data_IF_611798401455
#
_entry.id   IF_611798401455
#
_cell.length_a   1.000
_cell.length_b   1.000
_cell.length_c   1.000
_cell.angle_alpha   90.00
_cell.angle_beta   90.00
_cell.angle_gamma   90.00
#
_symmetry.space_group_name_H-M   'P 1'
#
loop_
_entity.id
_entity.type
_entity.pdbx_description
1 polymer ?
#
# COMPACT_ATOMS: atom_id res chain seq x y z
N UNK A 1 8.42 0.77 23.96
CA UNK A 1 8.39 -0.01 22.65
C UNK A 1 9.53 -1.04 23.02
N UNK A 2 9.41 -1.79 24.09
CA UNK A 2 10.71 -2.81 24.24
C UNK A 2 9.95 -3.99 23.75
N UNK A 3 10.61 -4.67 23.08
CA UNK A 3 10.47 -6.40 22.75
C UNK A 3 9.38 -6.54 21.30
N UNK A 4 9.20 -5.71 20.37
CA UNK A 4 8.40 -5.24 19.48
C UNK A 4 9.28 -5.97 18.67
N UNK A 5 8.99 -6.94 17.63
CA UNK A 5 9.54 -7.35 16.48
C UNK A 5 8.72 -7.56 15.23
N UNK A 6 8.60 -6.85 13.79
CA UNK A 6 7.76 -6.79 13.10
C UNK A 6 7.71 -5.60 12.04
N UNK A 7 6.45 -5.51 11.22
CA UNK A 7 6.08 -4.49 10.29
C UNK A 7 5.83 -3.74 11.59
N UNK A 8 5.94 -2.30 11.24
CA UNK A 8 5.86 -0.84 11.55
C UNK A 8 5.16 -0.13 10.77
N UNK A 9 3.72 0.55 10.73
CA UNK A 9 3.13 1.24 9.70
C UNK A 9 3.53 2.64 9.79
N UNK A 10 4.36 3.49 9.03
CA UNK A 10 4.33 4.70 9.25
C UNK A 10 3.98 5.67 7.88
N UNK A 11 3.94 6.80 8.42
CA UNK A 11 3.56 8.04 6.75
C UNK A 11 4.92 8.30 6.11
N UNK A 12 6.51 7.78 6.18
CA UNK A 12 7.37 8.16 5.95
C UNK A 12 8.04 9.06 6.27
N UNK A 13 8.03 9.25 7.39
CA UNK A 13 8.78 11.29 7.61
C UNK A 13 10.33 10.42 7.84
N UNK A 14 10.99 11.45 8.01
CA UNK A 14 12.65 10.83 8.07
C UNK A 14 12.58 10.66 9.63
N UNK A 15 11.92 10.91 10.46
CA UNK A 15 11.88 10.84 12.16
C UNK A 15 11.40 9.64 12.42
N UNK A 16 10.94 8.56 11.15
CA UNK A 16 10.61 7.64 11.56
C UNK A 16 10.68 6.49 11.12
N UNK A 17 12.37 6.47 10.83
CA UNK A 17 13.41 5.74 10.02
C UNK A 17 14.32 5.96 10.65
N UNK A 18 14.87 6.69 11.32
CA UNK A 18 16.51 6.79 11.73
C UNK A 18 16.46 6.47 12.98
N UNK A 19 15.94 5.74 14.03
CA UNK A 19 16.33 5.14 15.28
C UNK A 19 15.47 3.74 15.28
N UNK A 20 15.05 3.45 14.41
CA UNK A 20 14.16 1.68 14.23
C UNK A 20 15.25 0.47 15.07
N UNK A 21 14.72 -0.01 16.29
CA UNK A 21 15.77 -1.39 16.15
C UNK A 21 15.14 -2.38 14.88
N UNK A 22 16.61 -2.94 14.39
CA UNK A 22 16.71 -4.06 13.08
C UNK A 22 15.65 -4.89 13.69
N UNK A 23 14.80 -5.17 14.51
CA UNK A 23 14.03 -6.44 14.57
C UNK A 23 13.05 -5.87 14.21
N UNK A 24 12.65 -4.73 13.73
CA UNK A 24 11.70 -3.40 13.16
C UNK A 24 11.42 -3.12 11.82
N UNK A 25 10.44 -3.72 10.75
CA UNK A 25 10.96 -3.20 9.64
C UNK A 25 9.64 -2.11 9.22
N UNK A 26 10.54 -0.76 8.99
CA UNK A 26 9.07 -0.02 8.92
C UNK A 26 8.72 -0.24 7.33
N UNK A 27 6.94 0.13 7.09
CA UNK A 27 6.43 0.08 6.34
C UNK A 27 5.72 0.88 5.86
N UNK A 28 5.35 1.43 4.65
CA UNK A 28 4.80 2.36 4.06
C UNK A 28 3.11 2.41 4.34
N UNK A 29 2.45 3.04 4.64
CA UNK A 29 1.42 3.67 5.21
C UNK A 29 -0.34 3.65 4.31
N UNK A 30 -0.40 2.33 3.87
CA UNK A 30 -1.58 2.84 2.55
C UNK A 30 -2.38 4.07 2.71
N UNK A 31 -3.24 4.28 4.00
CA UNK A 31 -3.42 5.41 4.19
C UNK A 31 -3.17 6.83 4.25
N UNK A 32 -1.64 7.05 4.76
CA UNK A 32 -1.43 7.98 4.44
C UNK A 32 -0.80 8.28 2.99
N UNK A 33 -0.37 7.40 2.29
CA UNK A 33 -0.08 7.66 0.64
C UNK A 33 -1.45 7.73 0.05
N UNK A 34 -2.47 7.26 0.43
CA UNK A 34 -4.05 7.69 -0.14
C UNK A 34 -4.19 9.37 0.46
N UNK A 35 -3.88 9.90 1.39
CA UNK A 35 -4.01 11.09 1.57
C UNK A 35 -3.08 12.17 0.92
N UNK A 36 -1.72 11.64 0.70
CA UNK A 36 -0.71 12.45 0.02
C UNK A 36 -1.41 12.65 -1.69
N UNK A 37 -1.23 11.14 -2.16
CA UNK A 37 -2.58 11.20 -3.44
C UNK A 37 -3.63 12.13 -3.69
N UNK A 38 -4.42 12.34 -2.58
CA UNK A 38 -5.40 12.90 -2.89
C UNK A 38 -5.28 14.58 -2.33
N UNK A 39 -4.52 14.78 -1.66
CA UNK A 39 -3.89 16.21 -1.71
C UNK A 39 -3.42 16.78 -2.91
N UNK A 40 -2.53 15.73 -3.31
CA UNK A 40 -1.69 16.11 -4.90
C UNK A 40 -2.81 16.87 -5.42
N UNK A 41 -4.20 15.81 -6.04
CA UNK A 41 -5.02 16.00 -6.88
C UNK A 41 -5.63 17.22 -6.18
N UNK A 42 -5.75 17.37 -4.86
CA UNK A 42 -6.54 19.02 -4.85
C UNK A 42 -6.07 19.85 -5.16
N UNK A 43 -4.98 20.28 -5.65
CA UNK A 43 -3.90 21.46 -6.07
C UNK A 43 -3.45 21.80 -7.19
N UNK A 44 -4.45 20.82 -8.05
CA UNK A 44 -4.20 20.58 -9.96
C UNK A 44 -5.77 21.00 -10.33
N UNK A 45 -5.24 21.98 -11.41
CA UNK A 45 -6.52 22.22 -12.62
C UNK A 45 -7.24 20.58 -12.75
N UNK A 46 -8.63 20.85 -13.17
CA UNK A 46 -9.40 19.96 -13.45
C UNK A 46 -9.28 18.74 -14.35
N UNK A 47 -9.03 19.52 -15.32
CA UNK A 47 -8.23 18.75 -16.54
C UNK A 47 -7.09 18.60 -16.53
N UNK A 48 -6.26 18.92 -15.44
CA UNK A 48 -4.42 17.80 -15.59
C UNK A 48 -4.92 16.78 -14.18
N UNK A 49 -6.16 16.90 -13.56
CA UNK A 49 -6.24 15.74 -12.39
C UNK A 49 -6.26 14.45 -12.99
N UNK A 50 -6.82 13.73 -14.22
CA UNK A 50 -6.77 12.47 -14.59
C UNK A 50 -5.46 12.12 -15.40
N UNK A 51 -5.14 13.05 -15.58
CA UNK A 51 -3.66 12.71 -16.22
C UNK A 51 -2.41 12.74 -15.74
N UNK A 52 -2.93 13.00 -14.16
CA UNK A 52 -1.54 13.20 -13.25
C UNK A 52 -1.23 11.58 -12.82
N UNK A 53 -0.19 11.75 -12.59
CA UNK A 53 -0.15 10.10 -11.49
C UNK A 53 -0.49 10.19 -10.46
N UNK A 54 -0.66 11.12 -9.72
CA UNK A 54 -1.21 10.95 -8.47
C UNK A 54 -2.79 10.27 -8.61
N UNK A 55 -3.29 10.18 -9.74
CA UNK A 55 -4.74 10.02 -9.75
C UNK A 55 -4.44 8.58 -9.77
N UNK A 56 -3.69 7.55 -10.90
CA UNK A 56 -3.58 6.10 -10.82
C UNK A 56 -3.41 5.95 -9.68
N UNK A 57 -1.74 6.79 -8.66
CA UNK A 57 -2.04 6.24 -7.53
C UNK A 57 -2.92 6.00 -6.17
N UNK A 58 -3.72 7.06 -6.44
CA UNK A 58 -5.05 6.88 -5.73
C UNK A 58 -6.24 5.78 -6.09
N UNK A 59 -6.27 5.44 -7.48
CA UNK A 59 -6.66 4.43 -7.86
C UNK A 59 -6.69 3.07 -7.29
N UNK A 60 -5.42 2.90 -7.18
CA UNK A 60 -4.76 2.11 -6.89
C UNK A 60 -4.88 1.52 -4.81
N UNK A 61 -4.60 2.85 -4.15
CA UNK A 61 -5.44 2.93 -3.12
C UNK A 61 -6.57 2.59 -2.42
N UNK A 62 -7.61 2.67 -3.71
CA UNK A 62 -8.71 2.70 -3.19
C UNK A 62 -9.30 0.83 -3.79
N UNK A 63 -8.29 0.23 -4.92
CA UNK A 63 -8.95 -0.53 -5.13
C UNK A 63 -8.68 -2.09 -3.97
N UNK A 64 -7.31 -1.41 -3.38
CA UNK A 64 -6.50 -2.19 -2.21
C UNK A 64 -7.50 -1.85 -0.98
N UNK A 65 -8.21 -1.20 -0.71
CA UNK A 65 -9.15 -0.41 0.55
C UNK A 65 -10.25 -1.69 0.06
N UNK A 66 -10.95 -1.33 -1.03
CA UNK A 66 -12.00 -2.32 -1.29
C UNK A 66 -12.00 -3.60 -1.40
N UNK A 67 -10.75 -4.34 -1.71
CA UNK A 67 -10.55 -5.52 -1.51
C UNK A 67 -10.00 -5.62 0.09
N UNK A 68 -10.13 -5.15 0.77
CA UNK A 68 -9.63 -5.06 2.14
C UNK A 68 -10.67 -5.17 2.84
N UNK A 69 -11.93 -4.27 2.04
CA UNK A 69 -13.19 -4.09 3.25
C UNK A 69 -14.24 -5.43 2.60
N UNK A 70 -13.52 -5.98 1.39
CA UNK A 70 -14.64 -7.12 1.40
C UNK A 70 -13.88 -8.66 2.06
N UNK A 71 -12.72 -8.56 2.87
CA UNK A 71 -12.17 -9.52 3.79
C UNK A 71 -13.30 -9.96 5.29
N UNK A 72 -13.94 -10.79 5.24
CA UNK A 72 -14.77 -10.99 6.41
C UNK A 72 -13.80 -12.36 7.14
N UNK A 73 -13.14 -12.49 6.73
CA UNK A 73 -12.18 -13.72 7.75
C UNK A 73 -11.03 -13.51 9.08
N UNK A 74 -10.62 -13.92 9.75
CA UNK A 74 -9.38 -13.68 11.14
C UNK A 74 -8.23 -13.19 10.09
N UNK A 75 -7.82 -12.25 10.84
CA UNK A 75 -6.43 -11.79 10.51
C UNK A 75 -5.74 -13.06 9.76
N UNK A 76 -5.20 -13.80 10.17
CA UNK A 76 -4.52 -14.90 10.07
C UNK A 76 -4.94 -15.30 8.53
N UNK A 77 -6.23 -15.52 8.52
CA UNK A 77 -6.76 -16.00 7.17
C UNK A 77 -6.41 -14.80 6.16
N UNK A 78 -6.89 -14.35 6.65
CA UNK A 78 -7.07 -12.43 5.24
C UNK A 78 -5.27 -12.56 4.89
N UNK A 79 -4.65 -12.57 5.87
CA UNK A 79 -3.17 -12.93 5.39
C UNK A 79 -2.53 -13.91 4.12
N UNK A 80 -3.33 -15.32 4.74
CA UNK A 80 -2.73 -16.15 4.30
C UNK A 80 -3.36 -15.98 2.81
N UNK A 81 -4.99 -15.48 2.42
CA UNK A 81 -5.66 -15.30 1.07
C UNK A 81 -4.70 -13.93 0.33
N UNK A 82 -4.53 -13.06 1.36
CA UNK A 82 -3.76 -11.79 0.24
C UNK A 82 -2.07 -12.30 -0.31
N UNK A 83 -1.83 -13.10 0.34
CA UNK A 83 -0.39 -13.67 -0.09
C UNK A 83 -0.58 -14.30 -0.96
N UNK A 84 -2.11 -15.65 -1.36
CA UNK A 84 -2.46 -16.37 -2.49
C UNK A 84 -2.70 -15.59 -3.69
N UNK A 85 -3.68 -14.46 -3.45
CA UNK A 85 -3.92 -14.06 -4.65
C UNK A 85 -2.41 -12.86 -5.39
N UNK A 86 -1.93 -12.23 -4.25
CA UNK A 86 -0.40 -11.38 -4.97
C UNK A 86 0.34 -12.69 -5.44
N UNK A 87 0.15 -13.73 -5.28
CA UNK A 87 1.25 -14.74 -5.82
C UNK A 87 0.92 -15.25 -7.29
N UNK A 88 -0.88 -15.34 -7.04
CA UNK A 88 -1.58 -15.41 -8.81
C UNK A 88 -1.30 -14.66 -9.40
N UNK A 89 -1.58 -13.52 -9.35
CA UNK A 89 -1.29 -11.74 -9.89
C UNK A 89 0.43 -11.95 -10.18
N UNK A 90 1.51 -12.32 -9.68
CA UNK A 90 2.99 -12.28 -10.19
C UNK A 90 2.99 -13.44 -10.87
N UNK A 91 2.59 -14.01 -11.25
CA UNK A 91 2.71 -15.53 -12.10
C UNK A 91 1.92 -14.83 -13.25
N UNK A 92 0.74 -14.15 -13.34
CA UNK A 92 0.41 -14.21 -14.39
C UNK A 92 1.01 -12.98 -15.01
N UNK A 93 1.89 -12.27 -14.60
CA UNK A 93 2.89 -10.70 -14.94
C UNK A 93 4.09 -11.42 -15.41
N UNK A 94 4.42 -12.58 -15.12
CA UNK A 94 5.42 -13.45 -15.51
C UNK A 94 5.55 -14.13 -16.60
N UNK A 95 4.06 -14.66 -16.86
CA UNK A 95 3.74 -15.38 -18.32
C UNK A 95 3.81 -14.42 -19.25
N UNK A 96 3.42 -12.89 -19.32
CA UNK A 96 2.84 -12.15 -20.16
C UNK A 96 4.28 -11.34 -20.61
N UNK A 97 5.35 -11.39 -19.82
CA UNK A 97 6.29 -11.10 -20.36
C UNK A 97 7.61 -12.21 -21.44
N UNK A 98 7.00 -13.27 -21.63
CA UNK A 98 7.45 -14.20 -22.15
C UNK A 98 6.75 -14.51 -23.29
N UNK A 99 6.15 -13.29 -24.29
CA UNK A 99 5.82 -13.23 -25.45
C UNK A 99 6.55 -11.90 -26.48
#
# INVERSE_FOLDING_TARGET
>A
MTGFSGLLHTDGYKANHCKLPPEITAVGCWAHMRRKFTDTLKTLPKEAKEKHPAQTGLRYCNKLFELEAGYTVSFQEQFQVRKEHSVTHSRGILRLGQK
#
